data_IF_390051625915
#
_entry.id   IF_390051625915
#
_cell.length_a   1.000
_cell.length_b   1.000
_cell.length_c   1.000
_cell.angle_alpha   90.00
_cell.angle_beta   90.00
_cell.angle_gamma   90.00
#
_symmetry.space_group_name_H-M   'P 1'
#
loop_
_entity.id
_entity.type
_entity.pdbx_description
1 polymer ?
#
# COMPACT_ATOMS: atom_id res chain seq x y z
N UNK A 1 -66.03 -4.00 33.44
CA UNK A 1 -64.84 -3.25 34.09
C UNK A 1 -63.30 -4.45 34.03
N UNK A 2 -62.82 -4.37 33.10
CA UNK A 2 -62.07 -3.55 32.06
C UNK A 2 -61.81 -4.31 30.99
N UNK A 3 -61.29 -3.74 29.70
CA UNK A 3 -61.32 -4.05 27.95
C UNK A 3 -59.88 -4.66 27.92
N UNK A 4 -60.47 -5.75 27.27
CA UNK A 4 -59.25 -6.38 26.43
C UNK A 4 -58.33 -5.25 25.69
N UNK A 5 -56.86 -5.54 25.70
CA UNK A 5 -56.23 -4.80 24.81
C UNK A 5 -55.11 -5.27 24.40
N UNK A 6 -55.06 -6.33 23.33
CA UNK A 6 -53.08 -6.86 22.92
C UNK A 6 -53.50 -6.01 21.64
N UNK A 7 -52.22 -4.82 21.35
CA UNK A 7 -52.11 -4.61 20.29
C UNK A 7 -50.54 -4.28 20.00
N UNK A 8 -50.43 -4.31 18.51
CA UNK A 8 -49.38 -5.28 18.02
C UNK A 8 -48.05 -5.14 18.12
N UNK A 9 -47.05 -5.93 17.98
CA UNK A 9 -45.54 -6.11 16.87
C UNK A 9 -46.29 -4.99 15.47
N UNK A 10 -46.12 -4.23 15.56
CA UNK A 10 -45.69 -3.22 13.74
C UNK A 10 -44.36 -3.08 13.88
N UNK A 11 -43.58 -3.84 13.13
CA UNK A 11 -43.58 -3.80 11.30
C UNK A 11 -42.79 -2.83 11.48
N UNK A 12 -41.60 -2.95 10.93
CA UNK A 12 -40.49 -2.40 10.10
C UNK A 12 -40.28 -0.89 10.07
N UNK A 13 -39.26 -0.82 10.48
CA UNK A 13 -37.91 0.53 10.70
C UNK A 13 -37.10 0.38 8.93
N UNK A 14 -38.21 -0.04 7.51
CA UNK A 14 -37.40 -0.21 6.62
C UNK A 14 -37.29 1.15 6.33
N UNK A 15 -36.24 2.37 6.51
CA UNK A 15 -36.16 3.73 6.78
C UNK A 15 -35.14 3.42 5.32
N UNK A 16 -35.83 4.51 4.07
CA UNK A 16 -35.53 4.66 2.67
C UNK A 16 -34.34 5.29 1.86
N UNK A 17 -33.58 5.41 3.49
CA UNK A 17 -32.46 6.60 3.26
C UNK A 17 -30.92 5.71 2.59
N UNK A 18 -31.55 4.58 3.58
CA UNK A 18 -29.98 3.67 2.87
C UNK A 18 -29.70 3.00 1.94
N UNK A 19 -30.94 2.70 0.86
CA UNK A 19 -30.40 1.91 -0.26
C UNK A 19 -30.50 2.88 -1.15
N UNK A 20 -30.52 4.38 -1.22
CA UNK A 20 -29.92 5.71 -1.58
C UNK A 20 -28.28 5.72 -1.82
N UNK A 21 -28.06 5.78 -0.70
CA UNK A 21 -26.99 5.48 -0.13
C UNK A 21 -25.68 4.62 -0.93
N UNK A 22 -26.28 3.04 -0.54
CA UNK A 22 -26.29 2.01 -1.07
C UNK A 22 -25.91 1.76 -2.48
N UNK A 23 -27.01 2.00 -2.91
CA UNK A 23 -26.96 2.52 -4.98
C UNK A 23 -25.89 3.33 -4.85
N UNK A 24 -25.63 4.58 -4.55
CA UNK A 24 -24.66 5.21 -4.81
C UNK A 24 -23.41 4.95 -4.46
N UNK A 25 -23.16 4.44 -3.51
CA UNK A 25 -21.80 3.88 -2.91
C UNK A 25 -21.50 2.12 -3.91
N UNK A 26 -22.61 2.01 -4.87
CA UNK A 26 -22.27 0.53 -5.60
C UNK A 26 -21.97 1.70 -6.94
N UNK A 27 -22.73 2.56 -7.24
CA UNK A 27 -22.08 3.04 -9.00
C UNK A 27 -20.96 3.72 -8.31
N UNK A 28 -20.67 4.77 -7.39
CA UNK A 28 -19.53 5.50 -7.55
C UNK A 28 -18.12 4.53 -6.63
N UNK A 29 -18.33 3.68 -6.10
CA UNK A 29 -17.67 2.71 -5.36
C UNK A 29 -16.23 2.11 -6.03
N UNK A 30 -16.65 1.12 -7.43
CA UNK A 30 -15.84 0.98 -8.39
C UNK A 30 -14.87 1.82 -9.35
N UNK A 31 -15.71 2.51 -9.94
CA UNK A 31 -14.53 4.00 -10.17
C UNK A 31 -13.79 4.68 -9.39
N UNK A 32 -14.47 5.48 -7.80
CA UNK A 32 -13.49 5.42 -6.96
C UNK A 32 -12.16 4.41 -6.39
N UNK A 33 -12.45 2.88 -6.77
CA UNK A 33 -11.48 2.28 -6.21
C UNK A 33 -10.48 2.29 -7.51
N UNK A 34 -11.71 2.44 -8.55
CA UNK A 34 -10.06 1.95 -9.90
C UNK A 34 -9.77 3.51 -10.23
N UNK A 35 -9.84 4.58 -9.36
CA UNK A 35 -8.76 5.34 -9.51
C UNK A 35 -8.09 5.87 -8.73
N UNK A 36 -7.90 5.14 -7.31
CA UNK A 36 -6.87 5.07 -6.43
C UNK A 36 -6.44 4.14 -5.93
N UNK A 37 -6.32 2.89 -6.69
CA UNK A 37 -6.17 1.87 -5.89
C UNK A 37 -4.77 1.04 -6.44
N UNK A 38 -4.25 1.81 -7.29
CA UNK A 38 -2.71 1.51 -7.97
C UNK A 38 -1.99 2.48 -7.17
N UNK A 39 -2.30 3.81 -6.52
CA UNK A 39 -1.31 4.40 -5.64
C UNK A 39 -1.16 3.76 -4.43
N UNK A 40 -2.48 3.68 -4.20
CA UNK A 40 -2.54 2.95 -2.56
C UNK A 40 -1.90 1.71 -2.34
N UNK A 41 -2.01 0.77 -3.54
CA UNK A 41 -0.98 -0.56 -3.85
C UNK A 41 -0.03 -0.07 -3.56
N UNK A 42 0.86 0.86 -4.41
CA UNK A 42 2.46 1.72 -4.57
C UNK A 42 2.74 2.04 -2.86
N UNK A 43 2.08 2.86 -2.65
CA UNK A 43 2.55 3.53 -1.34
C UNK A 43 2.68 2.39 -0.42
N UNK A 44 1.53 1.21 -0.35
CA UNK A 44 2.23 0.00 1.27
C UNK A 44 3.01 -0.70 0.44
N UNK A 45 3.25 -1.23 -0.76
CA UNK A 45 4.88 -1.55 -0.92
C UNK A 45 5.99 -0.64 -0.54
N UNK A 46 6.25 0.66 -0.90
CA UNK A 46 7.34 1.57 -0.45
C UNK A 46 7.26 1.40 1.04
N UNK A 47 6.08 1.33 1.81
CA UNK A 47 5.90 1.49 3.46
C UNK A 47 6.94 -0.14 3.67
N UNK A 48 6.85 -0.80 2.56
CA UNK A 48 7.51 -2.10 2.46
C UNK A 48 6.94 -3.09 3.04
N UNK A 49 5.26 -3.48 2.73
CA UNK A 49 4.41 -4.63 2.35
C UNK A 49 4.92 -5.79 1.59
N UNK A 50 4.74 -6.64 1.38
CA UNK A 50 5.17 -7.76 0.41
C UNK A 50 3.48 -7.80 -0.58
N UNK A 51 3.81 -7.85 -2.11
CA UNK A 51 3.32 -8.28 -3.14
C UNK A 51 1.77 -8.40 -2.35
N UNK A 52 1.31 -9.95 -1.75
CA UNK A 52 0.04 -10.51 -1.48
C UNK A 52 -0.44 -9.89 -0.29
N UNK A 53 0.03 -9.01 0.91
CA UNK A 53 0.18 -8.34 1.67
C UNK A 53 -0.50 -6.77 1.06
N UNK A 54 0.37 -6.36 0.39
CA UNK A 54 -0.16 -5.02 -0.36
C UNK A 54 -1.64 -4.75 -0.95
N UNK A 55 -2.01 -6.15 -1.59
CA UNK A 55 -3.07 -6.20 -2.20
C UNK A 55 -4.20 -6.28 -0.90
N UNK A 56 -4.06 -7.53 -0.32
CA UNK A 56 -5.19 -7.53 0.90
C UNK A 56 -5.36 -5.93 1.52
N UNK A 57 -4.16 -5.23 2.49
CA UNK A 57 -3.87 -4.44 2.81
C UNK A 57 -4.83 -2.97 1.96
N UNK A 58 -4.69 -3.14 0.89
CA UNK A 58 -5.28 -2.17 -0.45
C UNK A 58 -6.77 -2.83 -0.53
N UNK A 59 -7.22 -3.87 -0.65
CA UNK A 59 -8.83 -4.16 -0.31
C UNK A 59 -9.20 -3.85 0.89
N UNK A 60 -8.70 -4.33 2.13
CA UNK A 60 -9.35 -3.79 3.42
C UNK A 60 -9.24 -2.38 3.40
N UNK A 61 -8.52 -1.22 2.98
CA UNK A 61 -8.42 0.35 2.68
C UNK A 61 -9.36 0.64 2.24
N UNK A 62 -10.13 -0.17 1.15
CA UNK A 62 -10.95 0.54 0.26
C UNK A 62 -12.64 -0.19 0.88
N UNK A 63 -12.37 -1.53 1.29
CA UNK A 63 -13.44 -1.81 2.53
C UNK A 63 -13.67 -0.98 3.75
N UNK A 64 -12.71 -0.64 4.43
CA UNK A 64 -12.96 0.43 5.17
C UNK A 64 -14.01 1.99 4.87
N UNK A 65 -12.84 2.61 3.82
CA UNK A 65 -13.48 3.44 3.44
C UNK A 65 -15.00 3.55 2.57
N UNK A 66 -15.33 2.46 2.09
CA UNK A 66 -16.73 2.54 1.89
C UNK A 66 -17.53 2.16 2.46
N UNK A 67 -17.07 1.51 4.05
CA UNK A 67 -17.92 1.53 4.80
C UNK A 67 -18.53 3.27 5.96
N UNK A 68 -17.09 3.62 5.82
CA UNK A 68 -17.36 5.40 5.95
C UNK A 68 -16.55 6.19 5.08
N UNK A 69 -17.26 6.36 4.20
CA UNK A 69 -16.98 7.80 3.06
C UNK A 69 -16.39 8.83 4.13
N UNK A 70 -15.59 9.76 3.97
CA UNK A 70 -15.27 10.67 3.46
C UNK A 70 -16.16 11.79 3.47
N UNK A 71 -16.47 12.51 4.54
CA UNK A 71 -17.90 13.40 3.80
C UNK A 71 -16.94 15.11 3.88
N UNK A 72 -17.20 15.54 2.26
CA UNK A 72 -16.71 16.85 2.27
C UNK A 72 -15.32 16.90 1.71
N UNK A 73 -14.25 15.78 1.40
CA UNK A 73 -13.03 16.17 0.90
C UNK A 73 -12.82 16.63 -0.19
N UNK A 74 -11.85 18.05 -0.65
CA UNK A 74 -11.19 17.94 -1.84
C UNK A 74 -10.34 16.57 -2.48
N UNK A 75 -9.87 16.73 -3.88
CA UNK A 75 -9.44 15.38 -4.40
C UNK A 75 -7.93 15.28 -3.68
N UNK A 76 -7.28 16.11 -3.46
CA UNK A 76 -5.45 16.52 -2.83
C UNK A 76 -6.34 15.48 -1.15
N UNK A 77 -7.51 15.75 -0.48
CA UNK A 77 -7.37 15.63 0.82
C UNK A 77 -8.15 14.02 0.69
N UNK A 78 -8.60 14.03 0.04
CA UNK A 78 -8.98 12.49 -0.20
C UNK A 78 -8.05 11.64 -0.40
N UNK A 79 -6.91 11.72 -0.74
CA UNK A 79 -5.42 11.05 -1.48
C UNK A 79 -4.95 10.71 0.04
N UNK A 80 -4.53 11.85 0.73
CA UNK A 80 -3.73 12.06 2.25
C UNK A 80 -5.11 11.15 3.12
N UNK A 81 -5.95 10.97 2.98
CA UNK A 81 -7.50 10.45 3.55
C UNK A 81 -7.23 9.01 3.97
N UNK A 82 -6.97 8.31 2.20
CA UNK A 82 -6.76 7.12 1.92
C UNK A 82 -5.43 6.54 2.44
N UNK A 83 -4.09 7.04 1.88
CA UNK A 83 -2.72 6.83 2.75
C UNK A 83 -2.70 6.87 4.33
N UNK A 84 -3.56 7.36 4.65
CA UNK A 84 -3.42 7.65 6.46
C UNK A 84 -4.40 6.06 7.11
N UNK A 85 -5.41 5.80 5.80
CA UNK A 85 -6.30 4.63 6.11
C UNK A 85 -5.25 3.30 6.00
N UNK A 86 -4.67 3.35 4.91
CA UNK A 86 -3.73 2.16 4.21
C UNK A 86 -2.64 2.47 5.46
N UNK A 87 -1.89 3.27 5.68
CA UNK A 87 -0.90 3.30 7.00
C UNK A 87 -1.50 2.91 8.33
N UNK A 88 -2.68 3.42 8.85
CA UNK A 88 -2.96 2.29 9.79
C UNK A 88 -2.99 1.17 9.67
N UNK A 89 -3.18 0.37 8.47
CA UNK A 89 -3.54 -1.18 8.47
C UNK A 89 -2.42 -1.68 8.00
N UNK A 90 -1.06 -0.81 7.68
CA UNK A 90 -0.43 -1.54 7.61
C UNK A 90 0.21 -1.51 9.08
N UNK A 91 0.57 -0.86 9.68
CA UNK A 91 0.80 -0.86 11.41
C UNK A 91 0.63 -1.52 11.90
N UNK A 92 -1.27 -1.98 11.71
CA UNK A 92 -1.66 -3.20 12.43
C UNK A 92 -1.36 -4.58 11.71
N UNK A 93 -0.77 -4.27 10.77
CA UNK A 93 -0.08 -5.56 10.00
C UNK A 93 1.07 -5.84 10.69
N UNK A 94 1.81 -5.05 11.41
CA UNK A 94 3.25 -5.37 11.61
C UNK A 94 3.31 -5.87 13.14
N UNK A 95 2.07 -5.19 13.86
CA UNK A 95 2.02 -5.46 14.92
C UNK A 95 1.40 -7.62 15.03
N UNK A 96 0.72 -7.63 14.53
CA UNK A 96 0.11 -8.90 14.34
C UNK A 96 0.91 -9.98 13.84
N UNK A 97 2.41 -9.39 13.03
CA UNK A 97 3.38 -10.87 12.50
C UNK A 97 4.05 -10.75 13.54
N UNK A 98 4.04 -9.47 14.79
CA UNK A 98 5.07 -8.80 15.89
C UNK A 98 6.95 -8.47 14.91
N UNK A 99 6.42 -7.94 13.46
CA UNK A 99 7.24 -7.59 12.75
C UNK A 99 8.01 -6.18 13.96
N UNK A 100 8.92 -5.94 14.95
CA UNK A 100 9.63 -5.09 15.05
C UNK A 100 10.61 -4.16 14.41
N UNK A 101 10.05 -3.66 14.15
CA UNK A 101 10.68 -2.46 12.90
C UNK A 101 10.30 -0.90 13.21
N UNK A 102 11.75 -0.31 13.51
CA UNK A 102 11.70 1.29 13.85
C UNK A 102 11.26 1.69 12.29
N UNK A 103 10.08 1.94 12.13
CA UNK A 103 9.70 2.83 10.98
C UNK A 103 9.51 4.21 11.39
N UNK A 104 10.26 4.96 10.55
CA UNK A 104 9.84 6.25 10.42
C UNK A 104 8.65 6.65 9.43
N UNK A 105 7.78 5.94 10.06
CA UNK A 105 6.33 6.23 9.14
C UNK A 105 6.47 7.64 8.29
N UNK A 106 6.42 8.99 9.34
CA UNK A 106 6.62 10.09 8.74
C UNK A 106 7.23 10.55 7.82
N UNK A 107 8.58 9.85 7.70
CA UNK A 107 9.89 9.83 6.99
C UNK A 107 9.26 9.57 5.50
N UNK A 108 9.07 8.21 6.05
CA UNK A 108 8.44 7.42 4.63
C UNK A 108 7.15 8.28 3.91
N UNK A 109 6.27 9.38 4.62
CA UNK A 109 5.01 9.85 3.81
C UNK A 109 5.75 11.07 3.73
N UNK A 110 6.81 11.59 4.12
CA UNK A 110 7.45 12.97 3.49
C UNK A 110 7.89 12.65 2.01
N UNK A 111 8.86 11.67 2.21
CA UNK A 111 9.44 11.06 1.01
C UNK A 111 8.34 10.37 -0.33
N UNK A 112 7.71 9.92 -0.04
CA UNK A 112 6.20 9.69 -0.89
C UNK A 112 5.85 10.57 -1.84
N UNK A 113 5.28 11.99 -0.85
CA UNK A 113 4.89 13.36 -1.23
C UNK A 113 5.74 13.98 -2.03
N UNK A 114 7.20 13.81 -1.97
CA UNK A 114 8.38 14.68 -2.43
C UNK A 114 8.43 13.77 -3.90
N UNK A 115 8.53 13.15 -3.90
CA UNK A 115 8.81 12.16 -5.37
C UNK A 115 7.36 12.57 -6.13
N UNK A 116 6.03 12.27 -5.75
CA UNK A 116 4.72 12.59 -6.48
C UNK A 116 4.77 14.07 -7.14
N UNK A 117 5.96 14.89 -6.72
CA UNK A 117 5.95 16.24 -7.51
C UNK A 117 6.99 16.01 -8.52
N UNK A 118 7.59 15.09 -8.99
CA UNK A 118 8.84 15.49 -10.06
C UNK A 118 8.12 14.63 -11.21
N UNK A 119 7.94 15.29 -11.90
CA UNK A 119 7.05 14.92 -13.40
C UNK A 119 7.80 14.46 -14.57
N UNK A 120 8.57 13.61 -14.07
CA UNK A 120 9.56 12.81 -14.66
C UNK A 120 9.99 11.30 -14.57
N UNK A 121 8.86 10.42 -14.08
CA UNK A 121 8.69 9.29 -14.07
C UNK A 121 8.96 8.61 -15.20
N UNK A 122 8.93 8.86 -16.09
CA UNK A 122 9.64 8.11 -17.56
C UNK A 122 11.08 7.72 -17.55
N UNK A 123 11.82 8.95 -17.09
CA UNK A 123 13.06 9.17 -17.26
C UNK A 123 14.02 8.08 -16.09
N UNK A 124 12.97 8.42 -15.10
CA UNK A 124 13.30 7.32 -14.11
C UNK A 124 13.53 6.01 -14.06
N UNK A 125 12.47 5.89 -14.41
CA UNK A 125 11.66 4.48 -14.99
C UNK A 125 12.99 3.55 -15.87
N UNK A 126 13.14 4.55 -17.13
CA UNK A 126 14.50 4.15 -18.21
C UNK A 126 15.98 4.00 -17.31
N UNK A 127 16.24 5.07 -16.46
CA UNK A 127 17.37 4.91 -15.66
C UNK A 127 17.41 3.50 -14.93
N UNK A 128 16.50 3.61 -14.14
CA UNK A 128 16.78 2.33 -13.43
C UNK A 128 16.64 1.14 -13.93
N UNK A 129 16.11 0.75 -15.41
CA UNK A 129 16.29 -0.47 -15.90
C UNK A 129 17.74 -0.41 -16.66
N UNK A 130 18.31 -0.17 -16.83
CA UNK A 130 19.68 0.41 -17.22
C UNK A 130 20.70 0.24 -16.24
N UNK A 131 20.37 0.47 -15.07
CA UNK A 131 21.21 0.59 -14.21
C UNK A 131 20.87 -1.17 -13.38
N UNK A 132 19.67 -1.42 -13.21
CA UNK A 132 19.63 -3.06 -12.87
C UNK A 132 20.28 -3.63 -14.09
N UNK A 133 20.36 -3.49 -15.74
CA UNK A 133 21.26 -4.44 -16.19
C UNK A 133 22.60 -4.31 -16.16
N UNK A 134 23.15 -3.48 -15.46
CA UNK A 134 24.87 -3.18 -14.81
C UNK A 134 25.01 -4.23 -13.79
N UNK A 135 23.73 -4.85 -12.94
CA UNK A 135 24.11 -5.83 -12.06
C UNK A 135 25.16 -6.95 -11.96
N UNK A 136 25.43 -7.05 -11.52
CA UNK A 136 25.94 -9.05 -11.46
C UNK A 136 26.09 -9.49 -10.51
N UNK A 137 26.29 -10.51 -10.16
CA UNK A 137 26.55 -11.74 -9.29
C UNK A 137 25.37 -11.58 -8.01
N UNK A 138 25.63 -11.68 -6.88
CA UNK A 138 25.21 -11.63 -5.80
C UNK A 138 24.27 -10.22 -5.71
N UNK A 139 24.68 -9.41 -6.43
CA UNK A 139 23.55 -7.98 -5.83
C UNK A 139 22.46 -8.38 -7.35
N UNK A 140 22.58 -9.09 -8.49
CA UNK A 140 21.69 -9.27 -9.31
C UNK A 140 20.69 -10.16 -8.95
N UNK A 141 21.11 -11.02 -8.23
CA UNK A 141 20.62 -12.74 -7.48
C UNK A 141 19.81 -12.12 -6.58
N UNK A 142 20.23 -11.28 -5.96
CA UNK A 142 19.16 -11.18 -4.87
C UNK A 142 18.11 -9.94 -4.92
N UNK A 143 18.30 -9.12 -5.83
CA UNK A 143 16.89 -8.19 -6.08
C UNK A 143 16.29 -8.90 -7.24
N UNK A 144 16.81 -10.13 -8.19
CA UNK A 144 15.67 -10.85 -8.87
C UNK A 144 14.90 -11.76 -7.82
N UNK A 145 15.63 -12.54 -6.56
CA UNK A 145 14.49 -12.78 -6.05
C UNK A 145 13.88 -12.49 -4.99
N UNK A 146 14.07 -10.87 -4.64
CA UNK A 146 13.58 -10.02 -4.14
C UNK A 146 12.07 -9.79 -4.57
N UNK A 147 12.43 -9.37 -5.51
CA UNK A 147 11.68 -8.51 -6.23
C UNK A 147 10.55 -8.85 -8.06
N UNK A 148 11.64 -9.96 -7.93
CA UNK A 148 11.02 -10.96 -8.79
C UNK A 148 10.30 -11.95 -8.53
N UNK A 149 11.06 -12.61 -7.90
CA UNK A 149 10.22 -13.86 -7.35
C UNK A 149 8.93 -13.63 -5.97
N UNK A 150 9.33 -12.28 -4.90
CA UNK A 150 8.57 -12.38 -3.98
C UNK A 150 9.04 -12.79 -2.45
N UNK A 151 10.44 -13.20 -3.09
CA UNK A 151 10.87 -14.54 -1.78
C UNK A 151 10.90 -13.29 -0.30
N UNK A 152 10.53 -14.13 0.60
CA UNK A 152 11.30 -13.56 1.97
C UNK A 152 12.79 -13.84 2.09
N UNK A 153 13.16 -13.30 3.33
CA UNK A 153 15.00 -13.08 3.34
C UNK A 153 15.07 -14.46 4.07
N UNK A 154 14.66 -14.88 5.21
CA UNK A 154 14.97 -16.31 5.11
C UNK A 154 14.86 -17.39 3.86
N UNK A 155 13.91 -17.21 3.20
CA UNK A 155 14.00 -18.17 2.06
C UNK A 155 15.19 -17.68 0.76
N UNK A 156 15.57 -16.28 0.77
CA UNK A 156 16.74 -15.76 -0.32
C UNK A 156 18.25 -16.40 0.84
N UNK A 157 18.09 -15.96 2.21
CA UNK A 157 19.49 -16.44 2.95
C UNK A 157 19.10 -17.94 2.86
N UNK A 158 18.68 -18.90 2.79
CA UNK A 158 18.99 -20.68 2.21
C UNK A 158 19.27 -20.54 1.00
N UNK A 159 18.48 -20.24 -0.09
CA UNK A 159 19.09 -19.84 -1.52
C UNK A 159 20.50 -19.58 -2.16
N UNK A 160 21.04 -18.52 -1.40
CA UNK A 160 22.45 -17.83 -1.49
C UNK A 160 23.22 -18.40 -0.37
N UNK A 161 23.16 -19.10 -0.24
CA UNK A 161 23.76 -19.28 1.30
C UNK A 161 24.64 -18.61 2.68
N UNK A 162 23.39 -17.64 2.84
CA UNK A 162 23.84 -16.54 3.51
C UNK A 162 23.13 -16.39 4.95
N UNK A 163 23.15 -15.89 5.93
CA UNK A 163 22.33 -15.57 6.91
C UNK A 163 21.39 -14.15 6.96
N UNK A 164 20.09 -14.39 7.27
CA UNK A 164 19.63 -13.21 7.03
C UNK A 164 19.84 -11.82 7.27
N UNK A 165 20.33 -11.19 8.12
CA UNK A 165 21.42 -10.59 8.49
C UNK A 165 22.65 -9.70 7.18
N UNK A 166 23.26 -10.90 6.17
CA UNK A 166 23.86 -10.61 5.37
C UNK A 166 22.97 -10.50 4.11
N UNK A 167 21.44 -10.49 3.59
CA UNK A 167 20.70 -10.69 2.90
C UNK A 167 20.15 -9.24 3.33
N UNK A 168 20.22 -8.76 4.50
CA UNK A 168 19.62 -7.48 4.62
C UNK A 168 20.60 -6.47 4.44
N UNK A 169 21.94 -7.19 4.73
CA UNK A 169 23.29 -5.79 4.13
C UNK A 169 23.35 -5.85 2.77
N UNK A 170 23.43 -6.70 1.94
CA UNK A 170 23.53 -6.89 0.93
C UNK A 170 22.09 -6.30 -0.01
N UNK A 171 21.08 -6.41 0.40
CA UNK A 171 20.03 -5.51 -0.22
C UNK A 171 20.29 -3.95 0.03
N UNK A 172 20.55 -3.46 1.40
CA UNK A 172 20.76 -2.02 1.24
C UNK A 172 21.89 -1.65 0.16
N UNK A 173 22.86 -2.31 0.57
CA UNK A 173 24.21 -1.82 -0.24
C UNK A 173 23.44 -2.05 -1.96
N UNK A 174 22.97 -2.65 -2.32
CA UNK A 174 22.59 -3.29 -4.14
C UNK A 174 21.91 -1.80 -4.11
N UNK A 175 21.08 -1.43 -3.11
CA UNK A 175 19.59 -0.44 -3.75
C UNK A 175 20.55 1.35 -3.20
N UNK A 176 21.62 0.90 -2.61
CA UNK A 176 22.20 2.29 -2.25
C UNK A 176 22.83 2.41 -3.88
N UNK A 177 23.66 1.57 -4.81
CA UNK A 177 24.26 1.53 -5.80
C UNK A 177 23.42 2.08 -6.75
N UNK A 178 22.33 0.96 -7.12
CA UNK A 178 21.05 1.15 -7.43
C UNK A 178 20.96 2.98 -7.58
N UNK A 179 20.65 3.51 -6.54
CA UNK A 179 19.75 4.88 -6.28
C UNK A 179 21.25 5.81 -7.12
N UNK A 180 22.22 5.66 -6.58
CA UNK A 180 23.34 6.44 -7.12
C UNK A 180 23.37 6.53 -8.63
N UNK A 181 23.62 5.30 -9.36
CA UNK A 181 23.69 5.49 -10.22
C UNK A 181 21.90 5.81 -11.50
N UNK A 182 20.90 5.66 -11.02
CA UNK A 182 19.89 6.49 -11.12
C UNK A 182 20.05 7.64 -10.88
N UNK A 183 20.38 8.18 -9.59
CA UNK A 183 20.11 10.08 -9.70
C UNK A 183 21.35 10.71 -10.66
N UNK A 184 22.46 9.99 -11.00
CA UNK A 184 23.39 10.07 -12.09
C UNK A 184 22.77 10.54 -13.55
N UNK A 185 22.01 9.25 -14.01
CA UNK A 185 21.61 9.39 -14.78
C UNK A 185 20.61 10.40 -15.09
N UNK A 186 19.36 10.47 -14.04
CA UNK A 186 18.44 11.40 -14.61
C UNK A 186 18.89 12.58 -14.20
N UNK A 187 20.64 13.04 -13.84
CA UNK A 187 20.79 14.17 -13.82
C UNK A 187 21.65 14.84 -15.33
N UNK A 188 21.93 13.80 -16.30
CA UNK A 188 22.80 14.18 -17.22
C UNK A 188 21.64 14.59 -18.23
#
# INVERSE_FOLDING_TARGET
MATANMEPLDATDDRPADRTAAATLCAVGPEFVRRHQEEIYWYLRFLGSQEAEASDLAQETFLAVLKKPPTDLGPAAVRVFLRTVARNKFVESLRKYRREAEFDLDAAERAWTSAQCEDNDDAWLDALGDCLDQLEGRAKQVIDLTYREGRSRTNIAAAMDMTESGVKSLLRRTRDVLRQCVERKVKE
#
